data_IF_255493671970
#
_entry.id   IF_255493671970
#
_cell.length_a   1.000
_cell.length_b   1.000
_cell.length_c   1.000
_cell.angle_alpha   90.00
_cell.angle_beta   90.00
_cell.angle_gamma   90.00
#
_symmetry.space_group_name_H-M   'P 1'
#
loop_
_entity.id
_entity.type
_entity.pdbx_description
1 polymer ?
#
# COMPACT_ATOMS: atom_id res chain seq x y z
N UNK A 1 -20.20 -24.99 36.54
CA UNK A 1 -21.71 -24.28 36.46
C UNK A 1 -21.96 -23.01 35.79
N UNK A 2 -21.81 -22.93 34.37
CA UNK A 2 -21.30 -21.05 33.81
C UNK A 2 -22.37 -20.91 33.69
N UNK A 3 -23.01 -19.67 34.58
CA UNK A 3 -23.89 -18.83 34.24
C UNK A 3 -23.93 -18.10 32.62
N UNK A 4 -24.84 -18.34 32.23
CA UNK A 4 -24.72 -17.49 30.99
C UNK A 4 -25.55 -16.46 31.26
N UNK A 5 -25.41 -15.03 31.19
CA UNK A 5 -26.31 -14.39 31.65
C UNK A 5 -26.74 -13.85 29.96
N UNK A 6 -27.91 -14.20 29.86
CA UNK A 6 -28.48 -14.13 28.81
C UNK A 6 -28.44 -12.27 28.63
N UNK A 7 -28.68 -11.80 28.08
CA UNK A 7 -28.15 -10.29 26.77
C UNK A 7 -29.69 -10.55 26.32
N UNK A 8 -30.83 -10.46 27.02
CA UNK A 8 -32.33 -10.22 26.57
C UNK A 8 -32.74 -8.66 26.51
N UNK A 9 -32.36 -8.70 25.01
CA UNK A 9 -32.70 -7.11 24.10
C UNK A 9 -34.21 -6.65 24.66
N UNK A 10 -34.57 -5.96 26.02
CA UNK A 10 -35.44 -5.34 26.29
C UNK A 10 -35.92 -4.11 24.81
N UNK A 11 -36.74 -4.54 23.88
CA UNK A 11 -37.19 -3.78 22.71
C UNK A 11 -38.30 -3.16 23.16
N UNK A 12 -37.92 -1.82 24.41
CA UNK A 12 -39.18 -1.72 24.96
C UNK A 12 -39.67 -0.29 24.10
N UNK A 13 -40.92 -0.68 23.54
CA UNK A 13 -41.64 0.11 22.80
C UNK A 13 -41.59 1.37 23.13
N UNK A 14 -41.14 2.79 22.70
CA UNK A 14 -40.94 3.77 23.37
C UNK A 14 -42.25 4.12 24.04
N UNK A 15 -42.60 4.83 24.93
CA UNK A 15 -43.84 4.98 25.40
C UNK A 15 -43.95 6.45 25.27
N UNK A 16 -45.04 6.86 24.04
CA UNK A 16 -45.38 7.81 23.07
C UNK A 16 -45.76 9.23 24.18
N UNK A 17 -46.23 9.41 25.09
CA UNK A 17 -46.26 10.39 26.38
C UNK A 17 -44.93 10.86 26.99
N UNK A 18 -44.25 10.06 27.42
CA UNK A 18 -42.49 9.95 27.45
C UNK A 18 -41.99 11.66 26.48
N UNK A 19 -42.15 10.78 25.20
CA UNK A 19 -41.06 11.09 24.02
C UNK A 19 -41.73 12.73 23.74
N UNK A 20 -43.04 13.13 23.54
CA UNK A 20 -43.75 14.12 23.29
C UNK A 20 -43.49 15.49 24.81
N UNK A 21 -43.54 14.82 25.90
CA UNK A 21 -43.26 16.02 27.00
C UNK A 21 -42.38 15.90 27.87
N UNK A 22 -41.32 15.12 27.87
CA UNK A 22 -39.81 15.04 28.34
C UNK A 22 -38.87 15.26 27.37
N UNK A 23 -38.91 14.11 26.93
CA UNK A 23 -37.61 13.90 25.33
C UNK A 23 -38.02 15.45 24.19
N UNK A 24 -38.57 15.44 24.60
CA UNK A 24 -38.66 16.79 22.93
C UNK A 24 -37.80 18.23 23.81
N UNK A 25 -38.06 18.65 25.00
CA UNK A 25 -37.73 19.41 25.52
C UNK A 25 -36.31 19.38 25.90
N UNK A 26 -35.94 18.32 26.41
CA UNK A 26 -34.73 17.72 26.84
C UNK A 26 -33.66 17.97 25.35
N UNK A 27 -34.46 17.51 24.11
CA UNK A 27 -33.46 17.33 22.91
C UNK A 27 -33.65 18.82 22.13
N UNK A 28 -34.80 19.84 22.67
CA UNK A 28 -34.23 21.19 21.49
C UNK A 28 -33.20 21.49 22.84
N UNK A 29 -33.47 21.18 24.33
CA UNK A 29 -32.85 22.42 25.44
C UNK A 29 -31.10 22.24 24.39
N UNK A 30 -30.39 20.61 24.19
CA UNK A 30 -29.36 20.54 23.83
C UNK A 30 -29.07 21.20 22.57
N UNK A 31 -29.72 21.09 21.44
CA UNK A 31 -29.99 22.10 20.24
C UNK A 31 -29.33 23.16 20.41
N UNK A 32 -29.93 23.72 21.29
CA UNK A 32 -30.31 25.24 21.48
C UNK A 32 -28.66 26.04 22.65
N UNK A 33 -28.25 24.95 23.18
CA UNK A 33 -27.24 25.03 24.15
C UNK A 33 -25.73 24.82 23.05
N UNK A 34 -25.89 23.54 22.18
CA UNK A 34 -25.16 22.69 20.88
C UNK A 34 -24.67 24.61 20.02
N UNK A 35 -25.42 24.95 19.77
CA UNK A 35 -25.73 26.69 18.85
C UNK A 35 -25.15 27.19 19.19
N UNK A 36 -25.61 27.71 20.40
CA UNK A 36 -24.85 28.52 21.19
C UNK A 36 -23.42 28.72 21.49
N UNK A 37 -22.88 26.93 21.91
CA UNK A 37 -21.47 26.79 22.03
C UNK A 37 -20.69 26.98 21.12
N UNK A 38 -20.94 26.38 19.78
CA UNK A 38 -20.62 26.40 18.80
C UNK A 38 -20.19 28.32 18.23
N UNK A 39 -21.47 28.73 18.35
CA UNK A 39 -21.14 30.13 17.64
C UNK A 39 -20.63 31.05 18.45
N UNK A 40 -20.46 30.70 19.80
CA UNK A 40 -19.41 31.54 20.91
C UNK A 40 -18.22 30.78 20.47
N UNK A 41 -17.52 29.29 20.02
CA UNK A 41 -16.20 28.59 19.76
C UNK A 41 -15.75 29.70 18.87
N UNK A 42 -16.80 29.78 17.51
CA UNK A 42 -16.64 30.09 16.09
C UNK A 42 -16.46 31.94 16.63
N UNK A 43 -16.79 32.69 17.19
CA UNK A 43 -16.34 33.94 17.23
C UNK A 43 -14.91 33.77 18.15
N UNK A 44 -14.64 33.50 18.94
CA UNK A 44 -13.44 33.10 19.49
C UNK A 44 -12.10 32.65 18.93
N UNK A 45 -12.71 31.95 17.77
CA UNK A 45 -11.41 31.35 16.74
C UNK A 45 -11.14 29.69 17.40
N UNK A 46 -11.28 29.77 18.03
CA UNK A 46 -11.04 28.06 18.82
C UNK A 46 -11.74 26.90 18.10
N UNK A 47 -11.01 25.99 18.32
CA UNK A 47 -11.35 24.67 17.62
C UNK A 47 -12.73 23.93 18.24
N UNK A 48 -13.40 23.83 17.10
CA UNK A 48 -14.45 23.19 17.35
C UNK A 48 -14.40 21.70 17.41
N UNK A 49 -14.40 21.26 18.76
CA UNK A 49 -14.17 19.53 19.06
C UNK A 49 -15.49 19.35 19.94
N UNK A 50 -15.91 18.06 20.34
CA UNK A 50 -17.38 17.58 20.82
C UNK A 50 -16.85 18.12 22.37
N UNK A 51 -15.51 17.25 22.89
CA UNK A 51 -14.66 18.24 24.16
C UNK A 51 -15.54 19.29 24.42
N UNK A 52 -14.74 20.96 23.35
CA UNK A 52 -14.67 22.42 23.94
C UNK A 52 -15.89 22.39 23.33
N UNK A 53 -17.27 21.77 22.77
CA UNK A 53 -18.69 21.98 22.94
C UNK A 53 -19.09 21.52 24.29
N UNK A 54 -18.87 20.63 24.98
CA UNK A 54 -19.37 20.01 26.27
C UNK A 54 -18.46 21.49 26.87
N UNK A 55 -17.52 21.60 27.41
CA UNK A 55 -16.89 22.68 28.17
C UNK A 55 -17.93 23.30 27.76
N UNK A 56 -17.63 24.20 26.65
CA UNK A 56 -18.09 25.51 26.37
C UNK A 56 -19.84 25.30 27.08
N UNK A 57 -20.30 24.60 26.97
CA UNK A 57 -21.93 24.31 27.32
C UNK A 57 -21.97 24.72 28.67
N UNK A 58 -21.09 24.53 29.49
CA UNK A 58 -21.05 24.71 30.95
C UNK A 58 -21.16 25.85 31.49
N UNK A 59 -20.33 26.90 30.56
CA UNK A 59 -20.32 27.90 31.06
C UNK A 59 -22.01 28.90 30.41
N UNK A 60 -22.59 28.34 29.80
CA UNK A 60 -23.82 29.30 29.69
C UNK A 60 -25.18 28.30 30.50
N UNK A 61 -24.82 26.94 30.91
CA UNK A 61 -25.95 26.07 31.73
C UNK A 61 -25.18 25.56 32.88
N UNK A 62 -25.66 25.70 34.07
CA UNK A 62 -24.81 24.61 34.92
C UNK A 62 -24.77 23.56 35.18
N UNK A 63 -25.62 22.60 33.89
CA UNK A 63 -25.50 21.17 34.02
C UNK A 63 -24.77 21.14 32.94
N UNK A 64 -24.24 21.54 31.57
CA UNK A 64 -23.66 22.00 30.33
C UNK A 64 -24.65 20.65 29.32
N UNK A 65 -23.36 20.32 28.62
CA UNK A 65 -23.69 19.03 27.97
C UNK A 65 -23.46 17.96 27.94
N UNK A 66 -23.48 16.80 27.92
CA UNK A 66 -22.34 15.59 27.99
C UNK A 66 -21.90 15.32 26.48
N UNK A 67 -20.87 14.77 25.37
CA UNK A 67 -20.29 14.18 24.33
C UNK A 67 -21.62 13.38 23.54
N UNK A 68 -21.93 12.51 24.75
CA UNK A 68 -23.12 11.38 24.36
C UNK A 68 -24.06 12.55 23.73
N UNK A 69 -24.50 12.79 24.47
CA UNK A 69 -25.90 14.32 24.33
C UNK A 69 -25.91 14.86 23.21
N UNK A 70 -24.67 15.36 22.78
CA UNK A 70 -24.26 15.76 21.34
C UNK A 70 -24.84 14.61 19.79
N UNK A 71 -24.03 13.38 20.50
CA UNK A 71 -24.10 12.57 19.16
C UNK A 71 -25.75 11.44 19.05
N UNK A 72 -26.30 11.46 20.86
CA UNK A 72 -27.55 10.77 20.45
C UNK A 72 -28.64 11.71 19.89
N UNK A 73 -28.65 13.41 20.08
CA UNK A 73 -29.01 14.16 19.19
C UNK A 73 -28.87 14.19 17.79
N UNK A 74 -29.59 13.70 16.73
CA UNK A 74 -29.62 13.77 15.40
C UNK A 74 -29.31 15.60 15.11
N UNK A 75 -30.00 16.14 15.65
CA UNK A 75 -30.17 17.87 14.61
C UNK A 75 -28.76 18.49 15.44
N UNK A 76 -28.73 18.24 16.84
CA UNK A 76 -27.15 18.14 17.59
C UNK A 76 -25.79 18.41 16.94
N UNK A 77 -26.04 16.62 16.88
CA UNK A 77 -25.02 16.23 15.75
C UNK A 77 -24.76 16.93 14.44
N UNK A 78 -25.71 17.29 13.56
CA UNK A 78 -25.70 17.69 12.11
C UNK A 78 -25.17 19.20 11.85
N UNK A 79 -25.77 19.66 13.28
CA UNK A 79 -24.73 21.24 13.53
C UNK A 79 -23.94 21.56 13.60
N UNK A 80 -23.27 20.19 14.55
CA UNK A 80 -21.68 19.85 15.36
C UNK A 80 -20.71 19.97 14.13
N UNK A 81 -21.59 18.62 13.12
CA UNK A 81 -20.79 18.10 11.86
C UNK A 81 -20.43 19.22 11.11
N UNK A 82 -21.50 20.25 10.62
CA UNK A 82 -20.97 20.92 10.06
C UNK A 82 -20.00 22.22 9.75
N UNK A 83 -19.35 22.45 11.51
CA UNK A 83 -19.08 23.84 12.37
C UNK A 83 -17.53 23.06 12.25
N UNK A 84 -17.40 21.33 12.87
CA UNK A 84 -16.68 20.48 13.20
C UNK A 84 -14.80 21.03 12.26
N UNK A 85 -14.04 21.77 12.86
CA UNK A 85 -12.82 22.27 13.02
C UNK A 85 -12.04 20.93 12.04
N UNK A 86 -12.03 19.73 12.64
CA UNK A 86 -11.29 18.46 11.50
C UNK A 86 -12.10 18.54 10.62
N UNK A 87 -12.34 18.41 9.39
CA UNK A 87 -12.73 17.70 8.36
C UNK A 87 -11.73 16.45 8.47
N UNK A 88 -12.48 15.52 9.26
CA UNK A 88 -11.58 14.23 9.60
C UNK A 88 -11.38 13.14 8.61
N UNK A 89 -10.09 13.38 7.59
CA UNK A 89 -9.32 12.86 6.58
C UNK A 89 -10.77 11.97 6.31
N UNK A 90 -11.54 12.43 5.34
CA UNK A 90 -12.40 11.67 4.32
C UNK A 90 -11.59 10.64 3.71
N UNK A 91 -11.95 9.23 4.59
CA UNK A 91 -10.71 8.10 4.84
C UNK A 91 -10.56 7.89 3.09
N UNK A 92 -9.73 8.43 2.59
CA UNK A 92 -9.18 8.17 1.35
C UNK A 92 -9.24 6.90 1.74
N UNK A 93 -10.71 6.01 1.27
CA UNK A 93 -10.74 4.19 1.16
C UNK A 93 -9.52 4.06 1.00
N UNK A 94 -8.47 3.38 1.28
CA UNK A 94 -6.83 3.11 0.87
C UNK A 94 -7.40 2.44 -0.48
N UNK A 95 -6.96 3.46 -1.31
CA UNK A 95 -7.17 2.94 -2.84
C UNK A 95 -6.86 1.77 -2.29
N UNK A 96 -7.50 0.38 -3.05
CA UNK A 96 -6.94 -0.67 -3.19
C UNK A 96 -5.87 -0.10 -4.29
N UNK A 97 -4.49 -0.70 -4.41
CA UNK A 97 -3.42 -0.79 -4.91
C UNK A 97 -3.59 -2.04 -5.99
N UNK A 98 -5.01 -1.06 -6.88
CA UNK A 98 -5.10 -2.18 -7.82
C UNK A 98 -4.01 -2.42 -8.40
N UNK A 99 -3.64 -3.72 -8.49
CA UNK A 99 -2.21 -4.44 -9.17
C UNK A 99 -2.57 -3.98 -10.50
N UNK A 100 -2.12 -3.31 -11.01
CA UNK A 100 -2.43 -2.86 -12.21
C UNK A 100 -1.03 -2.75 -12.74
N UNK A 101 -0.25 -3.82 -13.25
CA UNK A 101 0.79 -3.58 -13.86
C UNK A 101 0.87 -4.83 -14.14
N UNK A 102 0.58 -5.56 -14.58
CA UNK A 102 1.51 -7.44 -15.48
C UNK A 102 2.98 -7.22 -15.20
N UNK A 103 3.34 -8.06 -14.42
CA UNK A 103 4.61 -7.91 -13.62
C UNK A 103 5.71 -8.70 -14.74
N UNK A 104 6.15 -7.82 -15.69
CA UNK A 104 7.22 -7.84 -15.62
C UNK A 104 8.54 -8.60 -14.82
N UNK A 105 9.06 -9.39 -15.11
CA UNK A 105 10.09 -10.13 -13.52
C UNK A 105 10.80 -8.95 -13.35
N UNK A 106 10.64 -7.90 -12.32
CA UNK A 106 11.26 -6.91 -12.11
C UNK A 106 12.29 -6.90 -11.27
N UNK A 107 13.66 -6.62 -11.91
CA UNK A 107 14.88 -7.05 -11.62
C UNK A 107 15.11 -7.04 -10.24
N UNK A 108 15.39 -8.15 -9.44
CA UNK A 108 15.28 -8.34 -8.01
C UNK A 108 16.47 -7.77 -7.72
N UNK A 109 16.21 -6.81 -7.10
CA UNK A 109 17.60 -6.94 -6.45
C UNK A 109 18.16 -7.13 -5.33
N UNK A 110 19.55 -7.99 -5.24
CA UNK A 110 20.48 -8.43 -4.63
C UNK A 110 20.24 -7.83 -3.18
N UNK A 111 19.84 -8.59 -1.79
CA UNK A 111 19.57 -7.88 -0.69
C UNK A 111 18.19 -7.32 -0.22
N UNK A 112 17.37 -7.67 -0.63
CA UNK A 112 15.89 -7.43 -0.23
C UNK A 112 15.72 -7.97 1.00
N UNK A 113 15.31 -7.38 1.88
CA UNK A 113 14.08 -7.76 3.15
C UNK A 113 13.17 -8.66 2.80
N UNK A 114 13.71 -10.12 3.32
CA UNK A 114 12.81 -11.31 2.99
C UNK A 114 11.58 -10.93 4.11
N UNK A 115 11.71 -10.20 5.23
CA UNK A 115 10.75 -10.43 6.54
C UNK A 115 9.06 -9.84 5.40
N UNK A 116 10.16 -8.40 5.23
CA UNK A 116 9.26 -7.78 3.97
C UNK A 116 8.53 -8.06 3.24
N UNK A 117 9.17 -9.07 2.40
CA UNK A 117 8.33 -9.94 1.40
C UNK A 117 7.75 -10.89 1.43
N UNK A 118 8.06 -11.91 2.75
CA UNK A 118 7.27 -12.82 3.62
C UNK A 118 5.50 -12.11 3.96
N UNK A 119 5.71 -11.05 4.66
CA UNK A 119 4.63 -10.45 4.99
C UNK A 119 3.24 -9.74 3.72
N UNK A 120 4.35 -9.28 2.65
CA UNK A 120 3.79 -8.94 1.07
C UNK A 120 2.86 -10.21 1.23
N UNK A 121 3.12 -11.42 0.57
CA UNK A 121 2.83 -12.53 0.37
C UNK A 121 1.60 -13.00 1.32
N UNK A 122 1.67 -13.08 2.83
CA UNK A 122 0.82 -13.62 3.59
C UNK A 122 -0.23 -12.64 2.99
N UNK A 123 -0.30 -11.58 2.73
CA UNK A 123 -1.40 -10.42 2.47
C UNK A 123 -2.12 -10.67 1.05
N UNK A 124 -1.33 -11.52 0.58
CA UNK A 124 -2.05 -11.89 -1.27
C UNK A 124 -3.02 -13.23 -0.95
N UNK A 125 -4.24 -13.22 -2.53
CA UNK A 125 -4.89 -14.29 -2.29
C UNK A 125 -3.84 -15.62 -2.98
N UNK A 126 -4.09 -16.65 -2.72
CA UNK A 126 -3.59 -18.00 -3.52
C UNK A 126 -3.54 -17.60 -4.44
N UNK A 127 -4.62 -17.66 -5.42
CA UNK A 127 -4.49 -17.58 -6.88
C UNK A 127 -3.49 -16.44 -7.54
N UNK A 128 -3.31 -15.05 -6.86
CA UNK A 128 -2.33 -14.06 -7.00
C UNK A 128 -1.24 -15.01 -6.63
N UNK A 129 -0.93 -15.41 -5.77
CA UNK A 129 0.70 -15.84 -5.73
C UNK A 129 0.96 -17.27 -6.50
N UNK A 130 -0.09 -17.72 -7.38
CA UNK A 130 -0.13 -19.32 -8.16
C UNK A 130 0.48 -17.93 -9.36
N UNK A 131 -0.08 -17.25 -9.91
CA UNK A 131 0.14 -16.40 -11.44
C UNK A 131 1.76 -15.99 -11.01
N UNK A 132 1.76 -15.29 -10.02
CA UNK A 132 3.14 -14.24 -9.40
C UNK A 132 4.15 -16.20 -9.90
N UNK A 133 3.90 -16.98 -9.09
CA UNK A 133 4.97 -18.24 -9.34
C UNK A 133 5.62 -18.67 -10.34
N UNK A 134 3.65 -18.98 -11.51
CA UNK A 134 4.44 -19.05 -12.65
C UNK A 134 5.18 -18.43 -13.78
N UNK A 135 4.75 -16.77 -13.48
CA UNK A 135 5.57 -15.74 -14.08
C UNK A 135 7.22 -15.84 -13.41
N UNK A 136 7.46 -16.40 -12.35
CA UNK A 136 8.87 -16.47 -11.78
C UNK A 136 9.88 -17.70 -12.78
N UNK A 137 9.13 -18.75 -12.52
CA UNK A 137 9.13 -19.67 -13.16
C UNK A 137 9.47 -19.39 -14.52
N UNK A 138 8.72 -18.47 -15.26
CA UNK A 138 8.88 -18.46 -16.89
C UNK A 138 10.29 -17.51 -16.93
N UNK A 139 10.22 -16.43 -16.21
CA UNK A 139 11.60 -15.69 -16.08
C UNK A 139 12.47 -16.50 -15.93
N UNK A 140 12.64 -17.36 -15.19
CA UNK A 140 13.52 -18.24 -14.85
C UNK A 140 13.90 -19.23 -15.99
N UNK A 141 13.45 -19.89 -16.64
CA UNK A 141 13.42 -20.08 -17.86
C UNK A 141 14.08 -19.91 -18.96
N UNK A 142 13.40 -18.05 -19.22
CA UNK A 142 14.22 -17.53 -20.12
C UNK A 142 15.30 -17.09 -19.93
N UNK A 143 15.71 -16.64 -18.38
CA UNK A 143 16.86 -16.49 -18.28
C UNK A 143 18.29 -17.70 -18.28
N UNK A 144 17.73 -18.76 -17.95
CA UNK A 144 18.85 -19.87 -18.03
C UNK A 144 19.00 -20.01 -19.56
N UNK A 145 18.18 -19.88 -20.72
CA UNK A 145 18.23 -20.49 -22.21
C UNK A 145 18.71 -19.48 -22.51
N UNK A 146 18.84 -18.31 -22.27
CA UNK A 146 19.66 -16.89 -22.54
C UNK A 146 20.74 -17.23 -22.17
N UNK A 147 21.08 -18.12 -21.09
CA UNK A 147 22.85 -18.07 -20.53
C UNK A 147 23.48 -19.03 -21.48
N UNK A 148 22.39 -20.44 -21.35
CA UNK A 148 23.22 -21.06 -22.37
C UNK A 148 23.50 -20.72 -23.80
N UNK A 149 22.69 -19.85 -24.37
CA UNK A 149 22.64 -19.46 -25.86
C UNK A 149 23.82 -18.74 -25.62
N UNK A 150 24.16 -18.08 -24.88
CA UNK A 150 25.62 -16.94 -24.60
C UNK A 150 27.00 -17.89 -24.77
N UNK A 151 26.94 -19.15 -23.45
CA UNK A 151 28.00 -20.08 -23.61
C UNK A 151 28.20 -20.91 -24.54
N UNK A 152 26.98 -21.08 -25.38
CA UNK A 152 27.08 -21.65 -26.72
C UNK A 152 27.91 -21.31 -27.72
N UNK A 153 27.55 -19.54 -27.46
CA UNK A 153 28.21 -18.85 -28.48
C UNK A 153 29.29 -18.42 -28.38
N UNK A 154 29.92 -18.22 -26.97
CA UNK A 154 31.51 -18.22 -26.65
C UNK A 154 32.36 -19.35 -26.61
N UNK A 155 31.70 -20.52 -26.56
CA UNK A 155 32.24 -21.86 -26.91
C UNK A 155 32.70 -22.23 -28.19
N UNK A 156 31.75 -21.81 -29.43
CA UNK A 156 32.06 -21.78 -30.74
C UNK A 156 32.62 -20.73 -31.77
N UNK A 157 33.17 -19.61 -30.82
CA UNK A 157 34.03 -18.70 -30.78
C UNK A 157 35.13 -19.16 -30.72
N UNK A 158 35.56 -19.79 -29.32
CA UNK A 158 36.80 -20.49 -28.50
C UNK A 158 37.12 -21.13 -29.71
N UNK A 159 36.44 -22.60 -30.34
CA UNK A 159 36.73 -23.64 -30.82
C UNK A 159 37.28 -23.20 -32.38
N UNK A 160 36.25 -22.28 -32.68
CA UNK A 160 36.38 -21.69 -34.26
C UNK A 160 38.35 -20.51 -34.27
N UNK A 161 38.68 -20.16 -33.36
CA UNK A 161 39.62 -19.31 -33.02
C UNK A 161 41.17 -20.60 -32.77
N UNK A 162 40.75 -21.45 -31.80
CA UNK A 162 42.16 -22.52 -31.77
C UNK A 162 42.41 -23.47 -33.42
N UNK A 163 41.11 -23.48 -33.94
CA UNK A 163 40.98 -24.17 -35.34
C UNK A 163 41.65 -22.96 -36.34
N UNK A 164 41.69 -21.96 -36.09
CA UNK A 164 41.98 -21.20 -36.93
C UNK A 164 43.87 -20.66 -36.62
N UNK A 165 44.12 -20.78 -35.33
CA UNK A 165 45.78 -21.14 -35.08
C UNK A 165 46.26 -21.63 -35.51
N UNK A 166 45.62 -23.22 -35.07
CA UNK A 166 46.47 -24.55 -35.62
C UNK A 166 46.37 -24.33 -37.33
N UNK A 167 46.06 -23.74 -37.63
CA UNK A 167 46.14 -23.69 -39.37
C UNK A 167 46.79 -22.86 -39.63
N UNK A 168 47.15 -21.73 -39.02
CA UNK A 168 48.28 -20.37 -39.11
C UNK A 168 49.66 -21.00 -38.65
N UNK A 169 49.40 -22.07 -37.58
CA UNK A 169 50.80 -23.03 -36.99
C UNK A 169 51.14 -23.91 -38.41
N UNK A 170 50.23 -24.64 -38.94
CA UNK A 170 50.18 -25.80 -39.92
C UNK A 170 50.85 -24.79 -40.99
N UNK A 171 50.83 -24.16 -41.57
CA UNK A 171 50.58 -23.11 -43.05
C UNK A 171 52.59 -22.50 -42.68
N UNK A 172 52.52 -21.90 -41.30
CA UNK A 172 54.10 -21.69 -41.14
C UNK A 172 55.25 -23.07 -41.34
N UNK A 173 54.75 -24.03 -40.45
CA UNK A 173 55.29 -25.27 -40.29
C UNK A 173 56.16 -25.75 -41.71
N UNK A 174 54.84 -25.43 -42.82
CA UNK A 174 55.24 -26.18 -44.27
C UNK A 174 55.89 -24.92 -44.47
N UNK A 175 56.17 -23.81 -44.26
CA UNK A 175 56.84 -22.56 -45.07
C UNK A 175 57.99 -22.21 -44.84
N UNK A 176 59.00 -23.54 -44.59
CA UNK A 176 60.61 -23.03 -44.52
C UNK A 176 61.29 -23.33 -45.49
N UNK A 177 61.98 -22.25 -45.89
CA UNK A 177 62.60 -21.89 -47.33
C UNK A 177 62.29 -21.05 -48.92
N UNK A 178 61.38 -20.15 -48.60
CA UNK A 178 61.68 -19.40 -49.81
C UNK A 178 62.20 -18.08 -49.47
N UNK A 179 62.99 -17.77 -49.03
CA UNK A 179 63.75 -16.72 -49.23
C UNK A 179 65.58 -16.69 -48.67
N UNK A 180 66.36 -17.65 -49.68
CA UNK A 180 67.81 -16.55 -49.59
C UNK A 180 68.47 -17.54 -50.64
N UNK A 181 68.56 -16.71 -52.47
CA UNK A 181 69.18 -17.14 -53.02
C UNK A 181 69.60 -15.45 -53.79
N UNK A 182 71.09 -15.07 -53.07
CA UNK A 182 71.15 -13.90 -53.16
C UNK A 182 72.09 -14.03 -54.58
N UNK A 183 71.72 -13.48 -55.58
CA UNK A 183 72.78 -14.03 -56.58
C UNK A 183 73.79 -12.46 -56.20
N UNK A 184 75.22 -13.13 -56.35
CA UNK A 184 76.42 -12.81 -56.33
C UNK A 184 76.59 -12.22 -57.84
N UNK A 185 76.74 -11.05 -57.55
CA UNK A 185 77.50 -9.82 -58.36
C UNK A 185 78.98 -9.99 -58.53
N UNK A 186 79.14 -10.75 -59.59
CA UNK A 186 80.67 -10.95 -60.41
C UNK A 186 81.10 -9.52 -61.66
N UNK A 187 82.08 -9.19 -61.64
CA UNK A 187 82.86 -8.16 -61.69
C UNK A 187 83.06 -8.17 -63.26
#
# INVERSE_FOLDING_TARGET
MSSKFNHEQNEHEPYPWLEEKVYAKLRQRTIDLVKRSVDALLKDKQRVSLSTVAAKSREFDEKGISESAILDNQEARAYYEQHRSWLGSLRKRAQSLVVTSPTSPKVVKPGRDEQRVRQRYLRMSKEALVERLIIAERALTEQRERWLGQQDEALTWRLRAEAAEARLTQEREVSPRATRTRPANEK
#
